data_IF_350742136871
#
_entry.id   IF_350742136871
#
_cell.length_a   1.000
_cell.length_b   1.000
_cell.length_c   1.000
_cell.angle_alpha   90.00
_cell.angle_beta   90.00
_cell.angle_gamma   90.00
#
_symmetry.space_group_name_H-M   'P 1'
#
loop_
_entity.id
_entity.type
_entity.pdbx_description
1 polymer ?
#
# COMPACT_ATOMS: atom_id res chain seq x y z
N UNK A 1 -12.47 11.74 43.74
CA UNK A 1 -13.25 11.20 42.30
C UNK A 1 -12.89 12.71 41.67
N UNK A 2 -12.78 11.82 40.32
CA UNK A 2 -12.03 12.72 39.42
C UNK A 2 -11.80 11.62 38.13
N UNK A 3 -12.95 11.68 37.40
CA UNK A 3 -13.08 10.45 36.36
C UNK A 3 -12.15 10.69 35.30
N UNK A 4 -11.44 10.03 34.99
CA UNK A 4 -10.99 9.53 33.45
C UNK A 4 -12.26 9.53 32.76
N UNK A 5 -12.36 10.53 31.38
CA UNK A 5 -13.05 10.23 30.56
C UNK A 5 -12.60 9.55 29.17
N UNK A 6 -12.79 9.10 28.41
CA UNK A 6 -11.92 8.81 27.24
C UNK A 6 -11.45 7.19 27.19
N UNK A 7 -11.83 6.02 27.09
CA UNK A 7 -11.35 4.65 26.34
C UNK A 7 -10.51 5.08 24.91
N UNK A 8 -9.02 5.17 25.29
CA UNK A 8 -8.87 5.14 23.75
C UNK A 8 -8.92 3.91 23.14
N UNK A 9 -9.87 4.17 22.63
CA UNK A 9 -10.16 2.65 21.22
C UNK A 9 -8.43 2.82 20.73
N UNK A 10 -8.51 1.59 20.97
CA UNK A 10 -6.77 1.35 20.33
C UNK A 10 -7.37 1.05 18.56
N UNK A 11 -7.15 2.11 18.08
CA UNK A 11 -7.07 2.58 16.55
C UNK A 11 -6.26 1.07 15.53
N UNK A 12 -5.32 0.90 16.21
CA UNK A 12 -4.67 -0.82 15.94
C UNK A 12 -5.45 -2.22 16.08
N UNK A 13 -5.81 -1.75 17.24
CA UNK A 13 -6.77 -3.10 17.45
C UNK A 13 -8.51 -3.41 16.59
N UNK A 14 -8.77 -2.11 16.20
CA UNK A 14 -10.18 -1.79 15.74
C UNK A 14 -10.33 -0.92 14.18
N UNK A 15 -9.10 -0.75 13.32
CA UNK A 15 -9.15 -0.27 12.42
C UNK A 15 -9.30 -1.59 10.86
N UNK A 16 -9.83 -1.80 10.14
CA UNK A 16 -10.51 -2.89 9.35
C UNK A 16 -9.81 -2.88 8.08
N UNK A 17 -8.57 -2.51 8.20
CA UNK A 17 -7.11 -2.73 7.17
C UNK A 17 -7.01 -3.77 6.19
N UNK A 18 -6.92 -3.22 5.41
CA UNK A 18 -6.32 -4.67 4.10
C UNK A 18 -5.69 -3.91 2.99
N UNK A 19 -3.99 -4.67 4.20
CA UNK A 19 -2.77 -4.01 3.67
C UNK A 19 -2.03 -4.54 2.20
N UNK A 20 -3.20 -5.96 1.53
CA UNK A 20 -2.67 -6.47 0.22
C UNK A 20 -4.28 -6.12 -0.64
N UNK A 21 -3.83 -5.53 -1.33
CA UNK A 21 -5.16 -5.40 -2.54
C UNK A 21 -5.02 -6.01 -3.64
N UNK A 22 -6.24 -6.30 -4.51
CA UNK A 22 -6.14 -6.89 -5.61
C UNK A 22 -6.92 -7.99 -5.45
N UNK A 23 -8.33 -8.29 -6.39
CA UNK A 23 -9.04 -9.01 -7.02
C UNK A 23 -8.74 -10.43 -7.32
N UNK A 24 -9.68 -11.41 -7.73
CA UNK A 24 -9.21 -12.95 -8.21
C UNK A 24 -9.52 -13.05 -9.57
N UNK A 25 -10.18 -12.00 -10.19
CA UNK A 25 -10.79 -11.84 -11.29
C UNK A 25 -10.38 -11.05 -12.19
N UNK A 26 -10.00 -11.34 -13.56
CA UNK A 26 -9.33 -9.94 -14.69
C UNK A 26 -7.92 -9.98 -14.34
N UNK A 27 -6.92 -9.53 -15.64
CA UNK A 27 -5.56 -9.84 -15.31
C UNK A 27 -4.78 -8.32 -14.71
N UNK A 28 -5.97 -6.86 -14.85
CA UNK A 28 -5.05 -5.92 -14.41
C UNK A 28 -5.87 -6.23 -12.59
N UNK A 29 -7.14 -6.29 -12.56
CA UNK A 29 -7.92 -6.55 -11.25
C UNK A 29 -7.03 -7.89 -10.31
N UNK A 30 -6.45 -8.45 -10.91
CA UNK A 30 -5.75 -9.59 -10.00
C UNK A 30 -4.11 -9.50 -9.37
N UNK A 31 -3.78 -8.29 -10.13
CA UNK A 31 -2.53 -7.78 -9.80
C UNK A 31 -2.55 -7.52 -8.50
N UNK A 32 -1.51 -8.39 -7.66
CA UNK A 32 -0.95 -7.76 -5.96
C UNK A 32 -0.63 -6.51 -6.22
N UNK A 33 -1.13 -5.84 -5.06
CA UNK A 33 -0.58 -4.39 -4.53
C UNK A 33 -0.84 -4.68 -3.14
N UNK A 34 0.55 -4.31 -2.53
CA UNK A 34 0.53 -4.47 -0.45
C UNK A 34 1.21 -2.95 -0.55
N UNK A 35 0.55 -2.69 0.63
CA UNK A 35 1.24 -1.80 1.43
C UNK A 35 2.77 -2.57 2.41
N UNK A 36 3.79 -1.76 2.49
CA UNK A 36 4.76 -2.06 3.43
C UNK A 36 4.50 -1.94 4.94
N UNK A 37 3.86 -2.31 5.28
CA UNK A 37 3.17 -1.94 7.00
C UNK A 37 2.86 -2.95 7.48
N UNK A 38 2.84 -2.96 8.99
CA UNK A 38 2.70 -4.09 10.01
C UNK A 38 1.28 -5.12 9.40
N UNK A 39 1.51 -6.01 9.99
CA UNK A 39 0.22 -6.75 9.45
C UNK A 39 -1.30 -6.61 9.56
N UNK A 40 -1.07 -5.70 11.48
CA UNK A 40 -2.30 -5.24 11.27
C UNK A 40 -2.77 -3.55 10.79
N UNK A 41 -2.02 -3.61 9.76
CA UNK A 41 -2.42 -2.26 8.68
C UNK A 41 -2.45 -1.08 9.43
N UNK A 42 -1.35 -0.56 10.25
CA UNK A 42 -1.71 0.34 11.18
C UNK A 42 -0.07 0.65 11.74
N UNK A 43 0.31 1.85 10.81
CA UNK A 43 1.78 2.23 10.68
C UNK A 43 1.52 4.04 11.07
N UNK A 44 2.94 3.72 11.65
CA UNK A 44 3.40 4.81 12.47
C UNK A 44 4.74 5.67 11.72
N UNK A 45 4.14 6.86 11.12
CA UNK A 45 4.93 7.19 10.28
C UNK A 45 6.15 7.97 10.93
N UNK A 46 7.57 7.69 10.81
CA UNK A 46 8.81 8.66 10.93
C UNK A 46 8.72 9.86 10.80
N UNK A 47 9.85 10.81 10.80
CA UNK A 47 9.89 12.21 10.38
C UNK A 47 10.60 12.38 9.25
N UNK A 48 10.76 10.86 8.58
CA UNK A 48 11.52 10.95 6.99
C UNK A 48 9.93 10.62 6.25
N UNK A 49 8.95 10.51 6.68
CA UNK A 49 7.63 10.38 5.67
C UNK A 49 7.48 9.41 4.93
N UNK A 50 8.08 7.78 4.81
CA UNK A 50 8.35 7.59 3.59
C UNK A 50 7.53 6.35 3.89
N UNK A 51 6.48 6.07 3.06
CA UNK A 51 5.72 4.85 2.78
C UNK A 51 6.02 3.95 1.51
N UNK A 52 5.91 2.71 1.35
CA UNK A 52 6.28 1.84 0.65
C UNK A 52 5.10 0.44 0.03
N UNK A 53 4.88 0.73 -1.10
CA UNK A 53 4.23 -0.62 -1.58
C UNK A 53 4.48 -1.41 -2.80
N UNK A 54 4.53 -2.51 -2.66
CA UNK A 54 5.14 -3.71 -3.76
C UNK A 54 4.09 -3.78 -4.77
N UNK A 55 3.95 -4.09 -5.56
CA UNK A 55 3.20 -4.38 -7.33
C UNK A 55 3.57 -5.46 -7.31
N UNK A 56 2.83 -6.23 -7.78
CA UNK A 56 2.98 -8.05 -8.37
C UNK A 56 3.28 -7.79 -9.67
N UNK A 57 4.18 -8.88 -10.39
CA UNK A 57 4.07 -9.13 -11.93
C UNK A 57 2.79 -8.84 -12.57
N UNK A 58 2.60 -8.21 -13.55
CA UNK A 58 1.82 -8.12 -14.83
C UNK A 58 2.36 -8.09 -16.08
N UNK A 59 1.47 -8.41 -17.17
CA UNK A 59 2.02 -7.74 -18.91
C UNK A 59 1.49 -6.79 -18.50
N UNK A 60 0.66 -6.39 -18.64
CA UNK A 60 0.02 -5.15 -18.78
C UNK A 60 0.37 -4.07 -17.31
N UNK A 61 0.84 -3.22 -17.51
CA UNK A 61 1.42 -2.40 -15.83
C UNK A 61 -0.15 -1.47 -16.35
N UNK A 62 -0.80 -0.93 -15.30
CA UNK A 62 -1.84 0.36 -15.62
C UNK A 62 -1.27 1.18 -14.57
N UNK A 63 -1.53 2.48 -14.32
CA UNK A 63 -1.26 3.82 -13.47
C UNK A 63 -2.01 2.96 -12.07
N UNK A 64 -1.07 3.33 -11.13
CA UNK A 64 -2.14 3.30 -9.63
C UNK A 64 -2.02 4.90 -9.07
N UNK A 65 -3.38 4.67 -8.24
CA UNK A 65 -3.78 5.58 -7.57
C UNK A 65 -3.85 5.50 -5.98
N UNK A 66 -2.99 6.65 -5.45
CA UNK A 66 -2.55 6.60 -4.00
C UNK A 66 -3.42 8.03 -3.29
N UNK A 67 -4.13 7.70 -2.60
CA UNK A 67 -4.91 8.58 -1.62
C UNK A 67 -4.93 8.23 -0.16
N UNK A 68 -4.87 9.73 0.54
CA UNK A 68 -4.44 9.73 1.91
C UNK A 68 -5.39 10.58 2.12
N UNK A 69 -6.29 10.69 3.35
CA UNK A 69 -7.42 11.14 3.69
C UNK A 69 -7.64 10.92 5.48
N UNK A 70 -7.89 12.22 5.94
CA UNK A 70 -8.37 11.95 7.32
C UNK A 70 -8.92 11.30 7.82
N UNK A 71 -8.92 10.53 9.16
CA UNK A 71 -10.03 9.12 9.33
C UNK A 71 -11.30 10.04 9.84
N UNK A 72 -10.49 11.22 10.92
CA UNK A 72 -11.97 12.00 10.79
C UNK A 72 -13.03 12.39 10.23
N UNK A 73 -12.47 12.50 8.46
CA UNK A 73 -13.09 12.80 7.52
C UNK A 73 -12.70 14.33 7.05
N UNK A 74 -12.35 14.96 5.51
CA UNK A 74 -11.96 16.18 5.49
C UNK A 74 -11.39 16.17 4.00
N UNK A 75 -10.71 16.75 3.68
CA UNK A 75 -9.91 17.34 2.41
C UNK A 75 -8.32 16.24 2.35
N UNK A 76 -8.53 15.08 1.66
CA UNK A 76 -7.40 13.99 1.50
C UNK A 76 -6.14 14.48 0.04
N UNK A 77 -5.47 13.86 -0.08
CA UNK A 77 -4.63 14.45 -1.03
C UNK A 77 -4.79 13.05 -1.93
N UNK A 78 -4.42 13.57 -3.16
CA UNK A 78 -4.42 11.85 -4.00
C UNK A 78 -3.20 12.26 -5.10
N UNK A 79 -2.47 11.12 -5.44
CA UNK A 79 -1.55 11.26 -6.39
C UNK A 79 -1.46 9.76 -7.52
N UNK A 80 -1.81 10.27 -8.57
CA UNK A 80 -1.58 8.45 -9.56
C UNK A 80 -0.32 8.83 -9.79
N UNK A 81 0.57 8.01 -9.88
CA UNK A 81 1.78 6.90 -10.44
C UNK A 81 1.32 6.24 -11.56
N UNK A 82 2.93 6.44 -12.54
CA UNK A 82 2.81 5.83 -13.82
C UNK A 82 2.76 4.30 -14.10
N UNK A 83 2.52 4.04 -14.53
CA UNK A 83 2.20 2.44 -14.90
C UNK A 83 4.02 1.88 -14.83
N UNK A 84 3.92 0.90 -13.79
CA UNK A 84 4.98 0.16 -13.80
C UNK A 84 5.06 -1.69 -13.58
N UNK A 85 6.34 -2.19 -14.57
CA UNK A 85 5.84 -3.62 -13.99
C UNK A 85 6.18 -4.18 -12.53
N UNK A 86 6.34 -5.22 -12.41
CA UNK A 86 6.51 -5.43 -10.94
C UNK A 86 7.41 -4.56 -9.99
N UNK A 87 7.60 -4.34 -8.87
CA UNK A 87 8.24 -3.87 -8.07
C UNK A 87 7.68 -3.04 -6.71
N UNK A 88 8.39 -2.39 -6.26
CA UNK A 88 8.53 -1.97 -4.91
C UNK A 88 8.84 -0.06 -4.97
N UNK A 89 7.76 0.24 -4.74
CA UNK A 89 7.33 2.17 -5.21
C UNK A 89 7.50 2.57 -3.44
N UNK A 90 8.49 3.42 -3.31
CA UNK A 90 9.01 4.20 -2.01
C UNK A 90 8.68 5.55 -2.50
N UNK A 91 7.51 6.01 -1.88
CA UNK A 91 7.34 7.68 -2.00
C UNK A 91 7.31 8.35 -0.53
N UNK A 92 7.77 9.94 -0.48
CA UNK A 92 7.87 10.39 0.50
C UNK A 92 6.23 11.12 0.60
N UNK A 93 5.94 11.18 1.90
CA UNK A 93 4.07 12.28 2.23
C UNK A 93 5.15 12.91 3.17
N UNK A 94 4.26 14.18 3.27
CA UNK A 94 4.31 15.06 4.48
C UNK A 94 4.13 14.65 5.32
N UNK A 95 4.30 15.14 6.81
CA UNK A 95 4.27 14.83 7.98
C UNK A 95 2.81 15.09 7.95
N UNK A 96 2.62 14.04 9.03
CA UNK A 96 0.81 14.16 9.04
C UNK A 96 0.94 14.45 10.47
N UNK A 97 -0.35 15.09 10.64
CA UNK A 97 -1.20 15.83 11.95
C UNK A 97 -2.01 15.13 13.03
N UNK A 98 -2.67 14.54 11.84
CA UNK A 98 -3.73 13.37 12.19
C UNK A 98 -3.74 11.66 11.45
N UNK A 99 -4.29 11.00 12.50
CA UNK A 99 -4.29 9.83 11.72
C UNK A 99 -5.02 10.18 10.25
N UNK A 100 -4.47 9.25 9.32
CA UNK A 100 -4.97 9.33 7.72
C UNK A 100 -5.01 7.88 7.22
N UNK A 101 -5.83 7.64 6.78
CA UNK A 101 -6.15 6.57 6.12
C UNK A 101 -5.61 6.44 4.59
N UNK A 102 -4.69 5.73 4.17
CA UNK A 102 -3.82 5.74 2.83
C UNK A 102 -5.04 4.45 2.33
N UNK A 103 -5.11 4.79 1.23
CA UNK A 103 -5.51 3.80 0.31
C UNK A 103 -4.90 3.81 -1.35
N UNK A 104 -4.43 2.57 -1.86
CA UNK A 104 -4.15 2.62 -2.95
C UNK A 104 -4.65 1.56 -3.96
N UNK A 105 -5.09 1.87 -5.34
CA UNK A 105 -5.60 0.60 -6.03
C UNK A 105 -5.31 1.04 -7.90
N UNK A 106 -5.19 0.08 -8.55
CA UNK A 106 -4.79 0.57 -9.90
C UNK A 106 -6.28 0.95 -10.74
N UNK A 107 -5.59 1.82 -11.51
CA UNK A 107 -6.82 2.36 -12.49
C UNK A 107 -7.06 1.18 -14.14
N UNK A 108 -7.37 0.53 -13.45
CA UNK A 108 -8.21 -0.58 -14.36
C UNK A 108 -9.18 -0.45 -15.13
N UNK A 109 -9.43 1.09 -15.69
CA UNK A 109 -10.12 1.74 -16.51
C UNK A 109 -9.62 1.49 -18.02
N UNK A 110 -8.69 1.14 -18.45
CA UNK A 110 -8.12 1.13 -19.73
C UNK A 110 -8.03 -0.12 -19.94
N UNK A 111 -8.36 -1.49 -19.30
CA UNK A 111 -8.41 -2.71 -19.39
C UNK A 111 -9.65 -3.38 -19.61
N UNK A 112 -10.33 -2.45 -20.06
CA UNK A 112 -12.03 -3.44 -20.30
C UNK A 112 -12.02 -3.25 -21.89
N UNK A 113 -11.95 -4.64 -22.50
CA UNK A 113 -12.97 -4.84 -23.55
C UNK A 113 -14.35 -5.04 -23.25
N UNK A 114 -15.17 -4.23 -22.79
CA UNK A 114 -16.12 -3.89 -22.02
C UNK A 114 -16.62 -2.68 -22.66
N UNK A 115 -16.78 -2.67 -24.29
CA UNK A 115 -17.43 -2.07 -25.46
C UNK A 115 -18.14 -3.32 -25.31
N UNK A 116 -19.12 -3.14 -25.27
CA UNK A 116 -20.78 -3.68 -25.79
C UNK A 116 -21.65 -4.95 -25.01
N UNK A 117 -21.64 -4.58 -23.82
CA UNK A 117 -22.41 -5.83 -23.25
C UNK A 117 -23.40 -5.23 -22.19
N UNK A 118 -24.38 -5.41 -22.27
CA UNK A 118 -25.45 -4.67 -21.62
C UNK A 118 -25.61 -5.47 -20.16
N UNK A 119 -25.37 -6.41 -19.73
CA UNK A 119 -25.16 -7.11 -18.80
C UNK A 119 -23.90 -6.83 -17.69
N UNK A 120 -23.22 -5.95 -17.94
CA UNK A 120 -21.52 -5.59 -17.57
C UNK A 120 -22.55 -5.11 -15.39
N UNK A 121 -22.95 -5.50 -14.86
CA UNK A 121 -23.14 -4.64 -13.66
C UNK A 121 -22.48 -5.42 -12.41
N UNK A 122 -21.58 -6.20 -12.81
CA UNK A 122 -20.25 -6.63 -11.61
C UNK A 122 -19.12 -5.65 -12.44
N UNK A 123 -19.02 -4.47 -12.19
CA UNK A 123 -17.68 -4.09 -11.98
C UNK A 123 -16.69 -4.71 -11.11
N UNK A 124 -15.76 -5.56 -11.82
CA UNK A 124 -14.65 -6.27 -11.04
C UNK A 124 -13.86 -5.49 -10.55
N UNK A 125 -14.17 -4.02 -9.78
CA UNK A 125 -13.51 -3.50 -9.42
C UNK A 125 -12.74 -4.37 -8.00
N UNK A 126 -10.97 -4.46 -8.29
CA UNK A 126 -9.79 -4.87 -7.62
C UNK A 126 -10.34 -4.23 -6.03
N UNK A 127 -10.33 -4.59 -4.84
CA UNK A 127 -10.01 -4.30 -3.75
C UNK A 127 -9.11 -3.39 -3.36
N UNK A 128 -9.04 -1.90 -3.04
CA UNK A 128 -7.63 -1.33 -3.20
C UNK A 128 -7.07 -1.84 -1.75
N UNK A 129 -5.62 -1.54 -1.70
CA UNK A 129 -4.83 -2.04 -0.53
C UNK A 129 -5.13 -0.82 0.71
N UNK A 130 -5.08 -0.95 1.93
CA UNK A 130 -5.99 0.08 2.35
C UNK A 130 -5.23 -0.19 4.19
N UNK A 131 -4.47 0.76 4.62
CA UNK A 131 -4.18 0.94 5.89
C UNK A 131 -4.18 2.19 6.42
N UNK A 132 -3.83 2.65 7.71
CA UNK A 132 -4.14 3.67 8.98
C UNK A 132 -2.59 3.85 8.93
N UNK A 133 -2.14 5.34 8.72
CA UNK A 133 -0.95 5.76 8.79
C UNK A 133 -1.03 7.13 10.21
N UNK A 134 -0.55 6.41 11.15
CA UNK A 134 -0.71 7.20 12.19
C UNK A 134 0.70 8.26 12.73
N UNK A 135 0.42 9.74 12.93
CA UNK A 135 1.65 10.59 13.22
C UNK A 135 2.71 10.27 14.44
N UNK A 136 2.40 9.26 14.55
CA UNK A 136 3.61 8.85 16.02
C UNK A 136 4.26 7.59 15.96
N UNK A 137 4.59 7.53 15.86
CA UNK A 137 5.61 6.09 16.01
C UNK A 137 5.40 5.09 16.89
N UNK A 138 5.41 3.90 17.08
CA UNK A 138 5.33 2.90 18.14
C UNK A 138 6.37 1.77 18.19
N UNK A 139 6.79 1.01 19.42
CA UNK A 139 7.82 0.02 19.24
C UNK A 139 6.98 -0.80 17.97
N UNK A 140 6.22 -1.52 17.85
CA UNK A 140 5.83 -2.41 16.85
C UNK A 140 6.11 -1.64 15.30
N UNK A 141 6.64 -0.49 14.91
CA UNK A 141 6.55 0.12 13.57
C UNK A 141 8.36 0.55 13.35
N UNK A 142 9.14 -0.32 14.48
CA UNK A 142 10.78 0.18 14.44
C UNK A 142 11.40 -0.81 12.98
N UNK A 143 10.91 -1.72 12.80
CA UNK A 143 11.44 -2.98 12.06
C UNK A 143 11.41 -2.58 10.84
N UNK A 144 9.78 -2.34 10.80
CA UNK A 144 9.26 -1.74 9.26
C UNK A 144 10.18 -0.53 8.97
N UNK A 145 10.22 0.60 9.62
CA UNK A 145 10.91 1.50 9.47
C UNK A 145 12.53 1.71 8.70
N UNK A 146 12.96 0.75 9.89
CA UNK A 146 14.42 0.24 9.28
C UNK A 146 14.08 -0.40 7.59
N UNK A 147 13.65 -1.62 7.55
CA UNK A 147 13.56 -1.87 6.18
C UNK A 147 13.32 -0.94 5.36
N UNK A 148 12.32 0.12 5.92
CA UNK A 148 11.90 1.80 4.61
C UNK A 148 13.28 2.24 4.40
N UNK A 149 13.89 2.67 5.66
CA UNK A 149 15.08 3.18 5.45
C UNK A 149 16.12 2.36 4.44
N UNK A 150 16.48 0.99 4.72
CA UNK A 150 17.00 0.07 3.79
C UNK A 150 16.47 0.21 2.52
N UNK A 151 15.38 0.15 1.80
CA UNK A 151 14.66 0.35 0.84
C UNK A 151 15.25 1.98 0.03
N UNK A 152 15.13 2.91 0.78
CA UNK A 152 15.48 4.44 0.64
C UNK A 152 16.57 4.14 0.08
N UNK A 153 17.65 3.74 0.79
CA UNK A 153 18.93 3.62 -0.26
C UNK A 153 19.16 2.42 -1.30
N UNK A 154 18.30 1.91 -1.44
CA UNK A 154 18.63 1.32 -2.39
C UNK A 154 17.66 1.43 -4.24
N UNK A 155 17.17 2.88 -3.86
CA UNK A 155 16.39 3.69 -4.82
C UNK A 155 16.81 3.91 -6.19
N UNK A 156 16.66 3.43 -6.80
CA UNK A 156 17.21 3.09 -8.68
C UNK A 156 18.01 1.99 -8.79
N UNK A 157 18.16 1.14 -7.44
CA UNK A 157 18.90 -0.09 -7.48
C UNK A 157 17.51 -1.24 -7.69
N UNK A 158 17.91 -2.60 -7.40
CA UNK A 158 16.86 -3.97 -7.49
C UNK A 158 17.66 -4.91 -6.03
N UNK A 159 16.37 -5.11 -5.46
CA UNK A 159 16.62 -5.72 -3.96
C UNK A 159 16.03 -7.44 -4.00
N UNK A 160 16.66 -8.07 -3.63
CA UNK A 160 16.18 -9.83 -3.44
C UNK A 160 14.36 -9.79 -3.02
N UNK A 161 14.17 -10.31 -3.52
CA UNK A 161 12.32 -10.31 -3.54
C UNK A 161 12.03 -11.17 -2.22
N UNK A 162 12.40 -12.40 -2.32
CA UNK A 162 12.11 -13.65 -1.07
C UNK A 162 11.98 -12.83 0.18
N UNK A 163 13.56 -12.60 0.08
CA UNK A 163 14.25 -11.85 1.59
C UNK A 163 13.50 -10.74 1.78
N UNK A 164 12.84 -9.74 1.20
CA UNK A 164 12.16 -8.51 0.96
C UNK A 164 11.29 -8.42 1.45
N UNK A 165 10.29 -9.38 1.11
CA UNK A 165 8.78 -9.40 1.51
C UNK A 165 8.44 -10.16 2.61
N UNK A 166 9.71 -11.26 3.06
CA UNK A 166 9.50 -11.90 4.11
C UNK A 166 10.02 -11.31 5.40
N UNK A 167 10.63 -9.74 5.07
CA UNK A 167 10.68 -9.23 5.97
C UNK A 167 9.56 -8.00 6.64
N UNK A 168 8.02 -8.03 5.75
CA UNK A 168 7.29 -7.69 5.88
C UNK A 168 5.96 -8.41 6.24
N UNK A 169 6.35 -9.77 6.43
CA UNK A 169 5.98 -11.09 6.59
C UNK A 169 4.26 -10.73 5.04
N UNK A 170 5.48 -10.85 4.32
CA UNK A 170 4.16 -11.34 2.56
C UNK A 170 5.11 -12.00 1.90
N UNK A 171 5.71 -13.37 2.60
CA UNK A 171 6.26 -14.11 2.18
C UNK A 171 5.39 -14.82 0.71
N UNK A 172 4.25 -15.12 1.51
CA UNK A 172 3.07 -16.17 1.00
C UNK A 172 2.45 -15.24 -0.79
N UNK A 173 2.82 -13.82 -0.40
CA UNK A 173 2.48 -13.23 -1.85
C UNK A 173 3.76 -13.31 -2.89
N UNK A 174 4.65 -14.33 -2.58
CA UNK A 174 5.62 -14.90 -3.57
C UNK A 174 5.40 -15.92 -4.30
N UNK A 175 5.14 -16.06 -5.01
CA UNK A 175 4.95 -17.16 -6.37
C UNK A 175 6.36 -17.25 -7.29
N UNK A 176 5.94 -17.99 -7.93
CA UNK A 176 6.72 -18.92 -9.35
C UNK A 176 6.89 -17.44 -10.34
N UNK A 177 5.89 -16.18 -10.06
CA UNK A 177 5.66 -15.58 -11.83
C UNK A 177 6.30 -13.63 -10.91
N UNK A 178 6.80 -14.01 -9.97
CA UNK A 178 7.91 -13.08 -9.21
C UNK A 178 9.41 -12.96 -9.50
N UNK A 179 9.89 -11.83 -10.07
CA UNK A 179 10.89 -11.81 -10.25
C UNK A 179 11.91 -12.10 -9.07
N UNK A 180 13.05 -12.55 -9.62
CA UNK A 180 14.44 -12.80 -8.11
C UNK A 180 14.45 -11.98 -7.44
N UNK A 181 14.61 -10.71 -8.32
CA UNK A 181 15.12 -9.11 -7.92
C UNK A 181 13.57 -8.12 -8.00
N UNK A 182 13.28 -7.47 -7.47
CA UNK A 182 12.44 -6.28 -7.37
C UNK A 182 12.94 -5.01 -7.53
N UNK A 183 13.19 -3.92 -8.59
CA UNK A 183 13.12 -2.88 -8.47
C UNK A 183 13.02 -1.67 -7.49
N UNK A 184 13.21 -0.88 -7.23
CA UNK A 184 13.01 -0.38 -6.24
C UNK A 184 12.61 1.61 -6.36
N UNK A 185 12.04 1.97 -6.61
CA UNK A 185 11.55 3.08 -7.65
C UNK A 185 11.05 4.31 -6.32
N UNK A 186 12.20 5.14 -6.50
CA UNK A 186 11.67 6.12 -5.70
C UNK A 186 11.30 7.72 -6.10
N UNK A 187 9.71 7.75 -7.00
CA UNK A 187 9.46 8.93 -7.55
C UNK A 187 9.52 10.11 -6.69
N UNK A 188 10.13 10.93 -6.94
CA UNK A 188 10.09 12.44 -6.44
C UNK A 188 8.93 13.18 -5.59
#
# INVERSE_FOLDING_TARGET
MGLSPHGLTDSRSTFPGRRVGGGTRGECTARILAHLVPANSVFGLSSAGDIAMVHGPTANPVSLTISLKPEAGGDGFSRSLPAAPAGITLIRVEPIRVPMVWESGFDCSSGSDAAADPLSFVTTAAPPAVSLLLPNQEPADVDVQQALQALRQSCGSTVPTAATLSGFGLADLVTSQWPSQLPVRCPS
#
